data_IF_807483684320
#
_entry.id   IF_807483684320
#
_cell.length_a   1.000
_cell.length_b   1.000
_cell.length_c   1.000
_cell.angle_alpha   90.00
_cell.angle_beta   90.00
_cell.angle_gamma   90.00
#
_symmetry.space_group_name_H-M   'P 1'
#
loop_
_entity.id
_entity.type
_entity.pdbx_description
1 polymer ?
#
# COMPACT_ATOMS: atom_id res chain seq x y z
N UNK A 1 -5.55 50.03 40.72
CA UNK A 1 -6.15 50.83 39.33
C UNK A 1 -7.42 51.93 39.21
N UNK A 2 -7.06 53.07 38.95
CA UNK A 2 -8.67 54.13 39.05
C UNK A 2 -8.93 53.84 37.51
N UNK A 3 -9.47 53.41 37.74
CA UNK A 3 -10.73 53.10 35.72
C UNK A 3 -10.56 54.02 35.62
N UNK A 4 -9.79 55.10 33.93
CA UNK A 4 -9.95 56.05 33.23
C UNK A 4 -11.24 55.69 32.56
N UNK A 5 -12.09 56.24 32.66
CA UNK A 5 -13.36 55.99 31.74
C UNK A 5 -13.66 56.78 29.80
N UNK A 6 -12.31 57.19 30.13
CA UNK A 6 -11.70 57.77 28.55
C UNK A 6 -10.63 56.60 28.33
N UNK A 7 -10.16 55.73 28.97
CA UNK A 7 -9.42 54.58 28.97
C UNK A 7 -9.41 53.77 26.88
N UNK A 8 -8.97 53.29 26.50
CA UNK A 8 -9.08 52.31 25.23
C UNK A 8 -9.96 50.89 25.65
N UNK A 9 -9.64 50.47 27.11
CA UNK A 9 -10.16 49.23 27.93
C UNK A 9 -11.05 49.98 28.64
N UNK A 10 -12.43 49.43 29.45
CA UNK A 10 -13.65 49.80 30.14
C UNK A 10 -14.20 48.73 30.63
N UNK A 11 -14.28 48.24 31.62
CA UNK A 11 -15.44 47.30 31.72
C UNK A 11 -16.81 47.61 31.58
N UNK A 12 -17.92 46.88 31.06
CA UNK A 12 -18.92 46.73 30.56
C UNK A 12 -19.82 47.36 32.00
N UNK A 13 -20.95 48.30 31.48
CA UNK A 13 -22.23 48.43 32.61
C UNK A 13 -22.70 47.82 33.27
N UNK A 14 -22.86 46.85 34.02
CA UNK A 14 -22.93 45.64 34.94
C UNK A 14 -24.35 46.35 35.60
N UNK A 15 -25.42 46.32 35.37
CA UNK A 15 -26.68 46.16 36.57
C UNK A 15 -27.15 46.02 37.45
N UNK A 16 -26.07 44.78 37.60
CA UNK A 16 -26.47 44.53 39.59
C UNK A 16 -25.44 45.01 40.38
N UNK A 17 -25.97 45.48 41.25
CA UNK A 17 -24.65 46.38 42.48
C UNK A 17 -23.55 45.33 42.88
N UNK A 18 -23.91 44.04 43.03
CA UNK A 18 -23.31 42.57 43.82
C UNK A 18 -21.85 42.87 42.55
N UNK A 19 -21.86 42.64 41.55
CA UNK A 19 -21.13 42.21 40.82
C UNK A 19 -20.56 43.32 40.12
N UNK A 20 -21.01 44.69 40.20
CA UNK A 20 -19.57 45.48 40.14
C UNK A 20 -19.14 45.78 41.04
N UNK A 21 -19.65 45.50 42.35
CA UNK A 21 -18.66 45.93 43.68
C UNK A 21 -17.76 44.67 43.47
N UNK A 22 -17.79 43.82 43.10
CA UNK A 22 -17.19 42.54 42.98
C UNK A 22 -15.67 42.40 41.70
N UNK A 23 -16.74 43.26 40.82
CA UNK A 23 -15.19 43.72 39.53
C UNK A 23 -14.53 44.50 40.18
N UNK A 24 -15.37 45.72 40.56
CA UNK A 24 -14.68 46.98 41.18
C UNK A 24 -13.26 46.44 42.02
N UNK A 25 -13.44 45.22 43.30
CA UNK A 25 -12.72 45.12 43.70
C UNK A 25 -11.73 44.21 43.24
N UNK A 26 -12.06 43.52 42.05
CA UNK A 26 -10.61 42.62 41.26
C UNK A 26 -9.89 43.08 40.74
N UNK A 27 -10.64 44.21 40.04
CA UNK A 27 -9.63 45.47 39.03
C UNK A 27 -8.88 46.20 40.01
N UNK A 28 -8.83 46.31 41.14
CA UNK A 28 -8.78 47.02 42.36
C UNK A 28 -7.32 46.61 42.64
N UNK A 29 -7.44 45.16 42.86
CA UNK A 29 -6.74 44.18 43.35
C UNK A 29 -5.45 43.86 42.07
N UNK A 30 -5.85 43.87 41.19
CA UNK A 30 -5.08 43.13 39.87
C UNK A 30 -3.71 44.46 39.18
N UNK A 31 -2.82 43.97 39.35
CA UNK A 31 -1.13 44.66 39.04
C UNK A 31 -1.22 44.00 37.37
N UNK A 32 0.05 44.51 37.27
CA UNK A 32 0.73 44.17 35.61
C UNK A 32 0.87 42.65 35.47
N UNK A 33 1.20 41.96 36.48
CA UNK A 33 1.82 40.50 36.41
C UNK A 33 -0.14 40.10 36.30
N UNK A 34 -0.80 40.11 36.83
CA UNK A 34 -2.32 39.43 36.82
C UNK A 34 -2.63 39.29 35.39
N UNK A 35 -2.53 41.01 34.85
CA UNK A 35 -3.14 41.60 33.49
C UNK A 35 -2.16 40.71 32.26
N UNK A 36 -0.81 40.67 32.25
CA UNK A 36 -0.13 40.26 31.68
C UNK A 36 -0.08 38.35 31.45
N UNK A 37 -0.11 37.69 32.53
CA UNK A 37 -1.07 36.20 32.54
C UNK A 37 -2.26 35.78 32.45
N UNK A 38 -3.17 36.82 32.99
CA UNK A 38 -4.49 36.73 31.60
C UNK A 38 -4.19 36.40 30.43
N UNK A 39 -3.45 38.01 29.81
CA UNK A 39 -3.46 38.17 28.32
C UNK A 39 -2.75 36.51 27.78
N UNK A 40 -1.47 35.95 28.06
CA UNK A 40 -0.67 35.06 28.03
C UNK A 40 -1.97 33.94 27.61
N UNK A 41 -2.47 33.55 28.66
CA UNK A 41 -3.71 32.84 28.92
C UNK A 41 -4.87 32.39 27.45
N UNK A 42 -4.79 33.41 27.51
CA UNK A 42 -5.98 34.21 26.55
C UNK A 42 -5.12 33.89 24.64
N UNK A 43 -3.90 33.83 24.50
CA UNK A 43 -3.16 34.11 23.83
C UNK A 43 -2.62 32.50 23.31
N UNK A 44 -2.74 31.58 24.69
CA UNK A 44 -2.31 30.08 24.78
C UNK A 44 -3.69 29.39 24.01
N UNK A 45 -5.09 30.10 24.59
CA UNK A 45 -6.79 29.61 24.29
C UNK A 45 -6.39 30.11 22.75
N UNK A 46 -6.18 30.98 22.54
CA UNK A 46 -5.96 31.29 20.95
C UNK A 46 -5.23 30.37 19.58
N UNK A 47 -3.99 30.88 20.21
CA UNK A 47 -3.11 29.57 19.49
C UNK A 47 -3.31 27.83 19.13
N UNK A 48 -3.75 27.54 20.31
CA UNK A 48 -4.16 25.90 21.06
C UNK A 48 -5.54 25.23 19.87
N UNK A 49 -6.22 26.85 19.86
CA UNK A 49 -7.38 26.28 18.94
C UNK A 49 -7.07 26.11 17.37
N UNK A 50 -5.75 27.00 17.04
CA UNK A 50 -5.70 27.13 15.76
C UNK A 50 -4.49 25.98 15.41
N UNK A 51 -4.14 25.45 16.22
CA UNK A 51 -3.29 24.06 16.04
C UNK A 51 -4.16 22.89 15.99
N UNK A 52 -5.02 23.31 17.14
CA UNK A 52 -5.91 22.11 16.94
C UNK A 52 -6.97 21.97 15.93
N UNK A 53 -6.98 22.95 14.92
CA UNK A 53 -7.90 23.09 13.95
C UNK A 53 -7.22 22.58 12.70
N UNK A 54 -5.76 22.86 13.16
CA UNK A 54 -5.27 22.63 11.73
C UNK A 54 -5.10 21.11 11.81
N UNK A 55 -4.50 20.20 12.78
CA UNK A 55 -4.99 18.43 12.87
C UNK A 55 -6.23 17.54 12.52
N UNK A 56 -7.15 18.81 12.91
CA UNK A 56 -8.50 18.49 12.15
C UNK A 56 -8.71 18.34 11.08
N UNK A 57 -8.24 19.40 10.17
CA UNK A 57 -8.13 19.53 8.64
C UNK A 57 -7.70 19.21 7.84
N UNK A 58 -5.92 18.44 8.69
CA UNK A 58 -5.13 17.35 8.03
C UNK A 58 -5.83 15.92 7.92
N UNK A 59 -6.68 16.01 9.15
CA UNK A 59 -7.11 14.25 9.31
C UNK A 59 -8.09 14.34 8.42
N UNK A 60 -9.23 15.39 8.51
CA UNK A 60 -10.47 15.20 7.03
C UNK A 60 -9.86 15.19 5.66
N UNK A 61 -8.15 15.59 5.66
CA UNK A 61 -7.75 15.55 4.25
C UNK A 61 -7.66 14.31 3.98
N UNK A 62 -6.82 13.57 4.83
CA UNK A 62 -7.02 12.06 4.49
C UNK A 62 -7.84 11.18 4.54
N UNK A 63 -8.67 11.29 5.28
CA UNK A 63 -10.33 10.56 4.82
C UNK A 63 -11.00 10.73 3.45
N UNK A 64 -10.91 12.07 2.96
CA UNK A 64 -11.08 12.50 1.44
C UNK A 64 -10.23 12.05 0.55
N UNK A 65 -8.98 11.95 0.56
CA UNK A 65 -8.19 10.96 0.12
C UNK A 65 -8.67 9.14 -0.06
N UNK A 66 -8.63 8.66 1.01
CA UNK A 66 -9.44 7.38 1.14
C UNK A 66 -10.45 7.35 0.75
N UNK A 67 -11.47 8.04 0.87
CA UNK A 67 -13.05 7.81 -0.38
C UNK A 67 -12.39 8.44 -1.76
N UNK A 68 -11.62 8.73 -1.90
CA UNK A 68 -11.30 9.32 -3.67
C UNK A 68 -10.79 8.02 -3.75
N UNK A 69 -9.90 7.10 -3.18
CA UNK A 69 -9.08 6.05 -3.65
C UNK A 69 -10.55 5.42 -4.13
N UNK A 70 -11.42 4.69 -3.05
CA UNK A 70 -12.86 4.01 -3.19
C UNK A 70 -13.66 4.29 -4.34
N UNK A 71 -13.42 5.89 -4.60
CA UNK A 71 -14.21 6.56 -5.74
C UNK A 71 -13.74 5.48 -7.10
N UNK A 72 -12.15 5.98 -7.13
CA UNK A 72 -10.95 5.29 -8.34
C UNK A 72 -11.35 3.88 -8.16
N UNK A 73 -11.03 3.29 -7.22
CA UNK A 73 -11.72 1.89 -7.51
C UNK A 73 -12.58 1.07 -7.75
N UNK A 74 -14.15 2.05 -7.57
CA UNK A 74 -15.32 1.55 -8.45
C UNK A 74 -16.12 2.09 -9.54
N UNK A 75 -15.18 2.59 -10.16
CA UNK A 75 -15.07 3.49 -11.63
C UNK A 75 -15.04 2.36 -11.97
N UNK A 76 -15.72 1.83 -13.17
CA UNK A 76 -15.24 0.60 -14.28
C UNK A 76 -14.23 1.51 -15.25
N UNK A 77 -14.05 2.58 -15.33
CA UNK A 77 -13.45 3.29 -16.36
C UNK A 77 -12.33 4.24 -16.08
N UNK A 78 -11.74 3.92 -15.19
CA UNK A 78 -10.97 5.06 -14.45
C UNK A 78 -9.56 5.24 -15.61
N UNK A 79 -9.47 7.12 -15.41
CA UNK A 79 -8.72 7.55 -16.58
C UNK A 79 -9.11 7.31 -17.96
N UNK A 80 -10.74 6.41 -18.34
CA UNK A 80 -10.50 5.96 -19.83
C UNK A 80 -10.09 4.70 -19.96
N UNK A 81 -9.74 4.07 -19.37
CA UNK A 81 -8.83 2.88 -19.31
C UNK A 81 -10.30 2.03 -18.51
N UNK A 82 -10.43 0.77 -19.17
CA UNK A 82 -10.96 -0.32 -18.96
C UNK A 82 -10.54 -1.11 -17.55
N UNK A 83 -9.10 -1.31 -18.11
CA UNK A 83 -8.20 -1.93 -17.17
C UNK A 83 -8.17 -3.81 -16.99
N UNK A 84 -8.81 -4.03 -18.63
CA UNK A 84 -9.36 -5.51 -18.40
C UNK A 84 -8.18 -6.18 -18.12
N UNK A 85 -6.61 -6.48 -17.89
CA UNK A 85 -5.86 -6.77 -17.51
C UNK A 85 -5.10 -6.46 -16.60
N UNK A 86 -5.75 -5.47 -15.79
CA UNK A 86 -4.63 -5.17 -14.44
C UNK A 86 -5.61 -4.25 -13.70
N UNK A 87 -7.21 -4.83 -13.84
CA UNK A 87 -7.97 -4.62 -12.65
C UNK A 87 -7.70 -4.61 -11.22
N UNK A 88 -7.28 -6.13 -11.03
CA UNK A 88 -6.96 -6.72 -9.78
C UNK A 88 -5.35 -6.12 -9.13
N UNK A 89 -4.75 -5.74 -10.19
CA UNK A 89 -3.51 -5.11 -9.69
C UNK A 89 -3.65 -3.65 -9.19
N UNK A 90 -4.44 -2.65 -10.03
CA UNK A 90 -5.21 -1.21 -9.34
C UNK A 90 -5.62 -1.29 -8.30
N UNK A 91 -6.48 -2.72 -8.44
CA UNK A 91 -7.54 -2.46 -6.87
C UNK A 91 -6.59 -2.74 -6.14
N UNK A 92 -5.42 -3.82 -5.79
CA UNK A 92 -4.78 -3.96 -4.72
C UNK A 92 -3.73 -2.79 -4.60
N UNK A 93 -3.44 -2.02 -5.44
CA UNK A 93 -2.86 -0.76 -5.74
C UNK A 93 -3.54 0.29 -4.71
N UNK A 94 -4.75 0.49 -5.05
CA UNK A 94 -5.94 1.28 -4.02
C UNK A 94 -6.01 0.72 -2.96
N UNK A 95 -6.25 -0.58 -2.36
CA UNK A 95 -6.32 -0.91 -1.15
C UNK A 95 -5.30 -1.17 -0.76
N UNK A 96 -3.50 -1.08 -0.69
CA UNK A 96 -2.76 -0.88 -0.02
C UNK A 96 -2.10 0.89 0.35
N UNK A 97 -2.57 1.66 -0.92
CA UNK A 97 -2.41 3.20 -0.05
C UNK A 97 -3.63 3.32 1.24
N UNK A 98 -4.88 2.88 0.68
CA UNK A 98 -6.17 3.11 1.43
C UNK A 98 -5.75 3.00 2.81
N UNK A 99 -5.21 1.67 3.30
CA UNK A 99 -4.23 0.91 4.43
C UNK A 99 -3.36 1.75 5.04
N UNK A 100 -2.21 2.30 4.32
CA UNK A 100 -1.43 3.22 4.84
C UNK A 100 -1.99 4.86 5.14
N UNK A 101 -2.88 5.28 4.46
CA UNK A 101 -2.87 6.37 4.63
C UNK A 101 -3.89 6.82 5.82
N UNK A 102 -4.87 4.93 6.15
CA UNK A 102 -5.51 4.61 7.37
C UNK A 102 -5.01 4.55 8.45
N UNK A 103 -3.55 4.10 8.42
CA UNK A 103 -2.44 3.88 9.95
C UNK A 103 -1.91 5.36 10.03
N UNK A 104 -1.87 6.05 8.93
CA UNK A 104 -1.74 8.06 9.36
C UNK A 104 -2.78 8.38 9.79
N UNK A 105 -4.21 8.12 9.73
CA UNK A 105 -5.09 8.77 10.08
C UNK A 105 -5.34 8.37 11.36
N UNK A 106 -5.18 7.09 11.79
CA UNK A 106 -4.90 6.39 13.30
C UNK A 106 -3.81 7.18 14.39
N UNK A 107 -2.93 7.52 13.91
CA UNK A 107 -1.87 7.87 14.32
C UNK A 107 -2.28 9.80 14.76
N UNK A 108 -3.35 10.35 13.50
CA UNK A 108 -3.46 11.76 14.11
C UNK A 108 -4.93 11.83 14.57
N UNK A 109 -5.58 10.66 14.73
CA UNK A 109 -6.74 10.62 16.12
C UNK A 109 -6.58 10.19 17.02
N UNK A 110 -5.41 10.42 17.20
CA UNK A 110 -4.42 9.74 18.75
C UNK A 110 -4.00 11.39 19.36
N UNK A 111 -3.36 11.93 18.15
CA UNK A 111 -2.88 13.35 18.53
C UNK A 111 -4.05 14.14 18.59
N UNK A 112 -4.84 14.37 17.92
CA UNK A 112 -6.16 14.57 18.02
C UNK A 112 -6.65 14.69 19.71
N UNK A 113 -6.88 13.54 20.31
CA UNK A 113 -7.09 13.31 21.37
C UNK A 113 -6.50 13.95 22.27
N UNK A 114 -5.07 13.82 22.29
CA UNK A 114 -4.35 14.76 23.17
C UNK A 114 -4.25 16.11 23.16
N UNK A 115 -4.52 16.40 22.07
CA UNK A 115 -4.60 17.69 21.64
C UNK A 115 -6.07 18.57 22.14
N UNK A 116 -7.40 17.71 22.05
CA UNK A 116 -8.30 18.02 23.00
C UNK A 116 -8.79 18.28 23.99
N UNK A 117 -7.71 17.58 24.57
CA UNK A 117 -7.57 17.18 26.35
C UNK A 117 -6.67 18.80 26.94
N UNK A 118 -5.40 18.92 25.71
CA UNK A 118 -4.69 19.65 26.20
C UNK A 118 -5.70 21.52 25.95
N UNK A 119 -6.29 21.31 24.65
CA UNK A 119 -7.45 22.52 24.67
C UNK A 119 -8.33 22.95 25.19
N UNK A 120 -9.31 21.49 25.85
CA UNK A 120 -10.14 21.78 27.25
C UNK A 120 -8.92 22.30 28.74
N UNK A 121 -8.32 22.17 28.62
CA UNK A 121 -7.55 22.33 30.13
C UNK A 121 -7.21 24.00 29.92
N UNK A 122 -7.00 24.29 28.56
CA UNK A 122 -6.80 26.30 28.11
C UNK A 122 -8.30 26.59 28.34
N UNK A 123 -9.40 25.92 28.35
CA UNK A 123 -10.53 26.59 27.86
C UNK A 123 -11.36 26.51 29.39
N UNK A 124 -10.63 25.94 30.42
CA UNK A 124 -11.17 26.39 31.61
C UNK A 124 -10.76 27.15 32.46
N UNK A 125 -11.22 28.20 32.71
CA UNK A 125 -10.51 29.59 33.30
C UNK A 125 -10.14 28.52 34.95
N UNK A 126 -9.00 28.77 35.19
CA UNK A 126 -8.36 28.49 36.62
C UNK A 126 -9.19 29.40 37.57
N UNK A 127 -9.69 28.47 38.42
CA UNK A 127 -9.84 29.31 39.96
C UNK A 127 -8.64 29.77 41.04
N UNK A 128 -7.42 30.01 39.77
CA UNK A 128 -6.44 29.79 41.28
C UNK A 128 -5.57 31.48 40.11
N UNK A 129 -5.06 32.28 41.18
CA UNK A 129 -3.84 33.11 39.97
C UNK A 129 -2.79 32.57 39.07
N UNK A 130 -3.00 33.15 37.72
CA UNK A 130 -1.88 32.59 37.36
C UNK A 130 -0.65 32.94 36.88
N UNK A 131 -0.67 34.03 37.55
CA UNK A 131 0.59 34.58 37.83
C UNK A 131 2.25 33.26 37.93
N UNK A 132 1.66 32.32 38.78
CA UNK A 132 2.87 31.79 39.24
C UNK A 132 2.60 30.50 38.08
N UNK A 133 1.89 30.19 37.29
CA UNK A 133 2.27 29.57 35.84
C UNK A 133 2.98 30.42 34.68
N UNK A 134 3.47 31.68 34.90
CA UNK A 134 4.22 32.06 33.76
C UNK A 134 5.75 32.39 34.66
N UNK A 135 6.23 31.69 35.45
CA UNK A 135 7.62 31.63 35.80
C UNK A 135 8.91 31.91 34.39
N UNK A 136 9.85 32.75 34.94
CA UNK A 136 10.97 32.16 33.94
C UNK A 136 11.39 30.91 33.88
N UNK A 137 11.47 30.09 32.60
CA UNK A 137 11.77 29.11 32.67
C UNK A 137 10.57 27.72 32.58
N UNK A 138 9.34 28.11 32.74
CA UNK A 138 8.44 27.33 32.86
C UNK A 138 8.10 26.70 31.60
N UNK A 139 7.80 25.51 31.42
CA UNK A 139 7.64 24.73 30.24
C UNK A 139 6.09 23.94 30.39
N UNK A 140 4.96 24.52 31.61
CA UNK A 140 3.52 23.92 32.00
C UNK A 140 2.64 24.54 31.26
N UNK A 141 2.96 24.39 29.98
CA UNK A 141 1.84 25.33 28.97
C UNK A 141 1.07 23.81 28.64
N UNK A 142 -0.58 23.42 28.44
CA UNK A 142 -0.90 22.83 27.43
C UNK A 142 -1.17 23.17 26.38
N UNK A 143 -0.29 24.24 25.78
CA UNK A 143 -0.02 24.92 24.65
C UNK A 143 1.41 24.06 23.93
N UNK A 144 2.33 23.60 24.84
CA UNK A 144 3.29 22.63 24.54
C UNK A 144 2.91 21.68 23.82
N UNK A 145 1.97 20.78 24.46
CA UNK A 145 0.95 19.47 24.26
C UNK A 145 0.33 19.35 22.85
N UNK A 146 -0.17 20.71 22.62
CA UNK A 146 -1.08 21.05 21.30
C UNK A 146 -0.06 21.04 20.22
N UNK A 147 1.37 22.02 20.72
CA UNK A 147 2.35 21.85 19.21
C UNK A 147 3.46 20.77 19.37
N UNK A 148 3.56 19.76 20.39
CA UNK A 148 4.24 18.69 20.76
C UNK A 148 3.35 17.79 19.47
N UNK A 149 2.16 17.50 19.89
CA UNK A 149 1.13 16.63 19.08
C UNK A 149 1.51 16.98 17.26
N UNK A 150 1.03 19.16 16.84
CA UNK A 150 1.63 19.12 15.59
C UNK A 150 2.94 18.73 14.81
N UNK A 151 4.09 18.83 15.53
CA UNK A 151 5.61 18.61 15.62
C UNK A 151 5.88 17.24 14.87
N UNK A 152 5.32 15.81 15.86
CA UNK A 152 5.24 14.49 15.35
C UNK A 152 3.98 14.75 14.28
N UNK A 153 3.66 15.43 13.06
CA UNK A 153 2.96 15.23 12.16
C UNK A 153 4.36 15.42 11.01
N UNK A 154 4.88 16.39 10.97
CA UNK A 154 5.61 16.89 10.08
C UNK A 154 6.31 15.14 9.22
N UNK A 155 6.92 14.54 9.46
CA UNK A 155 6.82 13.35 9.20
C UNK A 155 6.04 12.70 8.23
N UNK A 156 4.90 12.87 9.26
CA UNK A 156 3.89 11.98 8.33
C UNK A 156 3.22 12.55 6.88
N UNK A 157 3.14 13.91 6.86
CA UNK A 157 3.06 14.96 5.90
C UNK A 157 3.89 14.23 4.69
N UNK A 158 5.24 14.10 4.88
CA UNK A 158 6.30 13.58 4.03
C UNK A 158 6.06 12.15 3.38
N UNK A 159 5.83 11.43 4.25
CA UNK A 159 5.29 10.12 4.30
C UNK A 159 4.12 9.57 3.26
N UNK A 160 3.01 10.75 3.51
CA UNK A 160 2.19 10.87 2.26
C UNK A 160 2.03 11.06 1.65
N UNK A 161 3.10 12.51 0.92
CA UNK A 161 3.39 13.03 0.16
C UNK A 161 3.90 11.88 -1.01
N UNK A 162 4.98 10.90 -0.30
CA UNK A 162 5.85 9.77 -1.14
C UNK A 162 5.10 9.14 -1.84
N UNK A 163 4.31 8.30 -0.78
CA UNK A 163 2.73 7.38 -1.28
C UNK A 163 2.06 7.87 -2.56
N UNK A 164 1.54 9.08 -2.12
CA UNK A 164 0.55 9.52 -3.39
C UNK A 164 1.57 9.51 -4.52
N UNK A 165 3.23 9.96 -4.79
CA UNK A 165 3.52 9.88 -5.83
C UNK A 165 4.07 8.37 -6.08
N UNK A 166 4.04 7.74 -5.41
CA UNK A 166 4.54 6.15 -5.49
C UNK A 166 3.03 5.39 -6.33
N UNK A 167 2.39 5.71 -5.67
CA UNK A 167 0.41 5.40 -6.19
C UNK A 167 0.39 6.07 -7.44
N UNK A 168 1.08 7.19 -7.91
CA UNK A 168 0.56 7.61 -9.63
C UNK A 168 1.44 7.15 -10.07
N UNK A 169 2.53 6.89 -9.61
CA UNK A 169 3.67 5.67 -10.68
C UNK A 169 3.32 5.04 -10.44
N UNK A 170 2.78 4.14 -9.82
CA UNK A 170 1.99 2.86 -9.90
C UNK A 170 1.01 2.93 -10.99
N UNK A 171 -0.22 3.22 -11.36
CA UNK A 171 -1.00 3.93 -11.62
C UNK A 171 -0.41 4.13 -13.23
N UNK A 172 0.38 4.42 -13.59
CA UNK A 172 1.30 4.88 -14.90
C UNK A 172 1.57 3.74 -15.38
N UNK A 173 2.74 2.66 -14.33
CA UNK A 173 2.97 1.87 -14.66
C UNK A 173 2.02 0.65 -15.13
N UNK A 174 1.07 0.29 -14.63
CA UNK A 174 -0.05 -0.32 -14.94
C UNK A 174 -0.85 0.01 -15.81
N UNK A 175 -0.82 1.36 -16.23
CA UNK A 175 -1.12 1.44 -17.92
C UNK A 175 -1.25 1.17 -18.70
N UNK A 176 0.43 1.11 -18.98
CA UNK A 176 1.52 0.72 -19.59
C UNK A 176 0.75 -0.75 -19.44
N UNK A 177 0.78 -1.81 -18.83
CA UNK A 177 1.46 -2.94 -18.58
C UNK A 177 0.11 -3.37 -19.05
N UNK A 178 -1.24 -2.44 -18.97
CA UNK A 178 -2.94 -3.00 -19.37
C UNK A 178 -3.21 -3.09 -20.81
N UNK A 179 -2.45 -1.82 -21.08
CA UNK A 179 -2.12 -1.86 -22.89
C UNK A 179 -1.45 -2.86 -23.12
N UNK A 180 -0.37 -3.09 -23.16
CA UNK A 180 0.70 -4.18 -23.40
C UNK A 180 0.09 -5.66 -23.60
N UNK A 181 -0.93 -5.82 -22.14
CA UNK A 181 -1.58 -7.24 -22.15
C UNK A 181 -2.55 -6.94 -22.82
N UNK A 182 -3.57 -6.19 -23.23
CA UNK A 182 -4.43 -6.30 -24.16
C UNK A 182 -4.34 -5.93 -25.55
N UNK A 183 -2.84 -5.47 -26.09
CA UNK A 183 -2.41 -5.76 -27.32
C UNK A 183 -2.44 -6.69 -27.47
N UNK A 184 -1.43 -8.14 -26.51
CA UNK A 184 -1.03 -9.48 -26.81
C UNK A 184 -2.35 -10.27 -26.76
N UNK A 185 -3.55 -9.89 -25.92
CA UNK A 185 -4.45 -10.52 -25.93
C UNK A 185 -5.36 -10.89 -27.26
N UNK A 186 -5.24 -9.82 -27.85
CA UNK A 186 -5.88 -9.86 -29.23
C UNK A 186 -5.37 -10.28 -30.80
N UNK A 187 -4.04 -10.86 -30.15
CA UNK A 187 -3.40 -11.51 -31.26
C UNK A 187 -3.26 -12.21 -31.34
N UNK A 188 -2.49 -13.55 -32.44
CA UNK A 188 -2.96 -14.82 -32.98
C UNK A 188 -1.97 -15.77 -32.24
N UNK A 189 -0.94 -15.42 -31.40
CA UNK A 189 -0.35 -15.93 -30.15
C UNK A 189 -1.01 -15.55 -29.09
N UNK A 190 -1.69 -15.34 -29.00
CA UNK A 190 -2.47 -15.34 -27.81
C UNK A 190 -3.70 -16.49 -27.01
N UNK A 191 -3.44 -17.54 -26.37
CA UNK A 191 -4.57 -18.93 -25.89
C UNK A 191 -5.18 -18.19 -24.59
N UNK A 192 -6.27 -18.39 -25.16
CA UNK A 192 -7.33 -18.35 -23.75
C UNK A 192 -7.77 -19.16 -22.97
N UNK A 193 -7.90 -18.90 -21.44
CA UNK A 193 -8.61 -20.10 -20.58
C UNK A 193 -8.98 -20.99 -20.97
N UNK A 194 -10.44 -20.24 -21.55
CA UNK A 194 -11.13 -21.65 -22.52
C UNK A 194 -10.44 -22.44 -23.33
N UNK A 195 -9.91 -21.89 -24.38
CA UNK A 195 -8.96 -22.90 -24.67
C UNK A 195 -8.30 -23.62 -24.16
N UNK A 196 -6.87 -23.27 -23.13
CA UNK A 196 -6.41 -24.31 -22.31
C UNK A 196 -7.27 -25.13 -21.83
N UNK A 197 -8.39 -24.75 -21.23
CA UNK A 197 -8.86 -25.97 -20.42
C UNK A 197 -9.42 -27.41 -21.38
N UNK A 198 -9.30 -26.87 -22.68
CA UNK A 198 -9.95 -27.99 -23.87
C UNK A 198 -8.36 -28.91 -24.44
N UNK A 199 -7.41 -28.25 -23.78
CA UNK A 199 -6.18 -29.04 -24.03
C UNK A 199 -6.53 -30.70 -23.42
N UNK A 200 -5.69 -31.77 -23.95
CA UNK A 200 -5.15 -32.89 -23.05
C UNK A 200 -3.67 -32.51 -22.80
N UNK A 201 -3.18 -33.54 -22.30
CA UNK A 201 -2.17 -33.56 -21.53
C UNK A 201 -1.04 -33.12 -22.54
N UNK A 202 -0.77 -33.87 -23.27
CA UNK A 202 0.02 -33.86 -24.79
C UNK A 202 0.12 -32.23 -25.34
N UNK A 203 -0.97 -31.55 -25.25
CA UNK A 203 -1.21 -30.11 -25.97
C UNK A 203 -0.94 -29.24 -24.88
N UNK A 204 -1.30 -29.34 -23.81
CA UNK A 204 -0.75 -28.42 -22.71
C UNK A 204 0.59 -28.81 -22.81
N UNK A 205 1.43 -30.07 -22.58
CA UNK A 205 2.94 -29.86 -22.93
C UNK A 205 3.61 -28.93 -23.85
N UNK A 206 3.07 -29.09 -25.26
CA UNK A 206 3.10 -28.48 -26.19
C UNK A 206 3.08 -26.97 -26.27
N UNK A 207 1.80 -26.15 -25.53
CA UNK A 207 1.73 -25.28 -25.58
C UNK A 207 2.94 -24.14 -24.92
N UNK A 208 3.20 -24.75 -23.29
CA UNK A 208 4.14 -24.62 -22.55
C UNK A 208 5.69 -24.60 -22.76
N UNK A 209 5.88 -25.37 -24.28
CA UNK A 209 7.32 -25.95 -25.21
C UNK A 209 7.35 -24.00 -25.66
N UNK A 210 6.35 -23.70 -26.47
CA UNK A 210 5.79 -22.95 -27.06
C UNK A 210 5.82 -21.93 -26.38
N UNK A 211 5.70 -21.23 -25.25
CA UNK A 211 5.47 -20.11 -24.74
C UNK A 211 6.55 -19.49 -24.03
N UNK A 212 7.77 -21.18 -23.61
CA UNK A 212 8.87 -20.89 -23.55
C UNK A 212 9.82 -20.77 -24.67
N UNK A 213 9.61 -20.98 -26.03
CA UNK A 213 10.67 -20.59 -27.00
C UNK A 213 10.21 -19.71 -27.52
N UNK A 214 8.67 -19.06 -27.42
CA UNK A 214 8.15 -17.20 -27.65
C UNK A 214 9.10 -16.31 -26.40
N UNK A 215 9.57 -16.92 -25.61
CA UNK A 215 10.32 -16.02 -24.40
C UNK A 215 12.02 -15.92 -24.45
N UNK A 216 12.42 -16.73 -25.89
CA UNK A 216 13.54 -16.64 -26.47
C UNK A 216 14.41 -18.06 -25.52
N UNK A 217 14.11 -18.79 -25.31
CA UNK A 217 14.40 -20.19 -24.87
C UNK A 217 14.31 -21.26 -25.85
N UNK A 218 15.75 -21.91 -26.12
CA UNK A 218 16.07 -23.23 -26.93
C UNK A 218 15.15 -24.66 -26.32
N UNK A 219 14.13 -24.88 -27.07
CA UNK A 219 13.12 -26.04 -26.72
C UNK A 219 14.24 -27.33 -27.34
N UNK A 220 14.79 -28.38 -25.77
CA UNK A 220 15.49 -28.91 -26.03
C UNK A 220 14.64 -29.74 -25.92
N UNK A 221 13.67 -30.31 -25.10
CA UNK A 221 12.66 -31.61 -25.10
C UNK A 221 11.24 -30.45 -24.79
N UNK A 222 10.56 -31.14 -25.75
CA UNK A 222 8.72 -30.37 -25.79
C UNK A 222 7.50 -31.18 -25.33
N UNK A 223 7.98 -32.50 -25.07
CA UNK A 223 6.84 -33.41 -24.50
C UNK A 223 7.46 -34.48 -23.89
N UNK A 224 6.63 -34.60 -23.01
CA UNK A 224 7.19 -35.77 -21.90
C UNK A 224 6.85 -37.57 -22.39
N UNK A 225 7.24 -38.53 -21.54
CA UNK A 225 7.19 -39.52 -22.31
C UNK A 225 7.08 -41.03 -20.98
N UNK A 226 6.90 -42.12 -21.76
CA UNK A 226 7.18 -43.01 -20.32
C UNK A 226 8.73 -42.93 -19.92
N UNK A 227 8.84 -43.06 -18.52
CA UNK A 227 9.81 -43.44 -17.80
C UNK A 227 10.78 -41.53 -18.03
N UNK A 228 9.75 -40.41 -18.22
CA UNK A 228 10.62 -39.27 -18.26
C UNK A 228 10.69 -38.72 -16.64
N UNK A 229 10.35 -39.45 -15.68
CA UNK A 229 10.49 -38.97 -14.40
C UNK A 229 9.51 -37.52 -14.14
N UNK A 230 9.05 -36.85 -14.67
CA UNK A 230 8.64 -35.69 -14.24
C UNK A 230 8.59 -34.56 -14.61
N UNK A 231 10.14 -34.60 -15.79
CA UNK A 231 9.99 -33.90 -16.79
C UNK A 231 9.04 -33.69 -18.03
N UNK A 232 8.33 -33.15 -18.26
CA UNK A 232 7.34 -32.68 -19.07
C UNK A 232 7.71 -31.78 -20.61
N UNK A 233 9.05 -30.90 -20.20
CA UNK A 233 9.54 -29.87 -20.88
C UNK A 233 10.80 -29.80 -20.28
N UNK A 234 11.63 -29.51 -21.34
CA UNK A 234 13.21 -28.83 -20.66
C UNK A 234 13.90 -28.12 -21.86
N UNK A 235 14.32 -26.81 -21.60
CA UNK A 235 14.32 -25.87 -22.12
C UNK A 235 16.01 -24.98 -21.18
N UNK A 236 16.51 -24.44 -22.43
CA UNK A 236 17.75 -23.41 -22.22
C UNK A 236 17.60 -22.07 -22.29
N UNK A 237 17.66 -21.09 -21.59
CA UNK A 237 17.45 -19.65 -21.49
C UNK A 237 18.76 -19.05 -22.20
N UNK A 238 18.93 -17.84 -22.47
CA UNK A 238 19.51 -17.56 -23.35
C UNK A 238 20.51 -17.04 -22.69
N UNK A 239 21.00 -17.57 -21.67
CA UNK A 239 22.32 -17.27 -20.92
C UNK A 239 22.49 -18.36 -20.31
N UNK A 240 22.27 -20.28 -20.85
CA UNK A 240 22.29 -21.25 -20.65
C UNK A 240 22.07 -22.02 -19.42
N UNK A 241 20.93 -21.26 -18.40
CA UNK A 241 20.66 -21.79 -17.71
C UNK A 241 19.34 -22.92 -17.67
N UNK A 242 19.17 -23.90 -17.66
CA UNK A 242 18.72 -25.26 -17.66
C UNK A 242 17.26 -25.11 -16.89
N UNK A 243 16.02 -25.12 -17.63
CA UNK A 243 14.80 -25.30 -16.94
C UNK A 243 14.03 -26.21 -17.16
N UNK A 244 13.66 -26.97 -16.26
CA UNK A 244 12.70 -28.29 -16.36
C UNK A 244 11.18 -28.07 -15.57
N UNK A 245 10.53 -28.03 -16.64
CA UNK A 245 9.24 -27.83 -16.56
C UNK A 245 8.28 -29.62 -16.15
N UNK A 246 7.78 -29.51 -15.50
CA UNK A 246 6.37 -30.66 -15.20
C UNK A 246 4.96 -30.06 -15.08
N UNK A 247 3.87 -30.68 -16.29
CA UNK A 247 2.98 -29.79 -16.49
C UNK A 247 1.75 -30.83 -15.92
N UNK A 248 0.90 -30.49 -15.32
CA UNK A 248 0.00 -31.06 -14.76
C UNK A 248 -1.45 -30.57 -15.12
N UNK A 249 -2.71 -30.86 -16.07
CA UNK A 249 -3.41 -30.27 -16.37
C UNK A 249 -4.32 -31.03 -15.36
N UNK A 250 -5.64 -29.94 -14.91
CA UNK A 250 -6.82 -30.23 -13.77
C UNK A 250 -8.35 -30.90 -14.37
N UNK A 251 -7.99 -31.29 -15.89
CA UNK A 251 -9.45 -31.42 -16.74
C UNK A 251 -10.39 -32.85 -16.19
N UNK A 252 -9.32 -32.91 -15.27
CA UNK A 252 -10.09 -34.41 -14.53
C UNK A 252 -10.21 -34.39 -13.28
N UNK A 253 -10.25 -33.23 -12.33
CA UNK A 253 -10.40 -33.07 -11.17
C UNK A 253 -10.82 -31.49 -11.05
N UNK A 254 -12.64 -31.03 -11.73
CA UNK A 254 -13.07 -29.62 -11.38
C UNK A 254 -12.47 -28.86 -9.61
N UNK A 255 -11.80 -28.08 -9.77
CA UNK A 255 -11.85 -27.48 -8.20
C UNK A 255 -10.90 -28.01 -7.10
N UNK A 256 -10.63 -29.22 -7.70
CA UNK A 256 -9.48 -29.81 -6.79
C UNK A 256 -7.84 -29.47 -6.67
N UNK A 257 -7.37 -28.55 -5.85
CA UNK A 257 -5.47 -28.03 -5.80
C UNK A 257 -4.83 -29.29 -6.11
N UNK A 258 -3.67 -29.02 -6.68
CA UNK A 258 -2.18 -29.88 -6.81
C UNK A 258 -1.86 -30.06 -5.26
N UNK A 259 -1.60 -31.02 -5.60
CA UNK A 259 -1.29 -31.45 -3.62
C UNK A 259 0.27 -31.43 -3.54
N UNK A 260 0.52 -31.56 -2.23
CA UNK A 260 2.26 -31.16 -2.07
C UNK A 260 2.91 -32.27 -2.79
N UNK A 261 2.65 -33.68 -2.88
CA UNK A 261 3.23 -34.72 -3.25
C UNK A 261 3.46 -34.81 -4.61
N UNK A 262 2.79 -34.41 -5.68
CA UNK A 262 3.48 -34.07 -6.74
C UNK A 262 4.72 -33.26 -6.73
N UNK A 263 4.65 -32.41 -6.30
CA UNK A 263 5.72 -31.00 -5.74
C UNK A 263 7.28 -31.88 -5.23
N UNK A 264 6.79 -33.07 -4.54
CA UNK A 264 7.48 -33.58 -3.66
C UNK A 264 8.60 -34.26 -4.44
N UNK A 265 7.50 -35.42 -5.68
CA UNK A 265 7.51 -36.18 -6.73
C UNK A 265 8.91 -35.26 -7.77
N UNK A 266 8.27 -34.39 -7.67
CA UNK A 266 8.86 -33.20 -9.05
C UNK A 266 10.84 -32.64 -8.14
N UNK A 267 10.62 -32.40 -7.40
CA UNK A 267 11.88 -32.14 -6.38
C UNK A 267 12.84 -33.12 -6.52
N UNK A 268 12.26 -34.44 -6.31
CA UNK A 268 13.69 -35.51 -6.61
C UNK A 268 13.71 -35.88 -7.81
N UNK A 269 13.15 -35.57 -8.55
CA UNK A 269 13.85 -35.54 -10.30
C UNK A 269 14.31 -34.49 -10.92
N UNK A 270 14.12 -33.09 -10.62
CA UNK A 270 14.26 -31.95 -11.71
C UNK A 270 15.97 -31.39 -11.47
N UNK A 271 16.18 -31.23 -10.12
CA UNK A 271 17.60 -31.46 -10.26
C UNK A 271 18.34 -32.72 -10.33
N UNK A 272 18.24 -33.35 -9.34
CA UNK A 272 18.93 -34.77 -9.29
C UNK A 272 19.38 -36.03 -10.63
N UNK A 273 18.26 -35.43 -11.19
CA UNK A 273 17.80 -36.56 -13.14
C UNK A 273 18.56 -35.34 -13.77
N UNK A 274 17.69 -34.32 -13.78
CA UNK A 274 17.29 -33.64 -15.07
C UNK A 274 18.14 -32.01 -14.73
N UNK A 275 19.32 -32.36 -13.83
CA UNK A 275 20.03 -31.14 -13.73
C UNK A 275 19.42 -29.57 -13.71
N UNK A 276 18.03 -29.33 -13.76
CA UNK A 276 17.66 -28.15 -13.68
C UNK A 276 18.51 -26.93 -12.85
N UNK A 277 18.61 -26.10 -13.48
CA UNK A 277 19.23 -24.54 -12.47
C UNK A 277 17.79 -23.80 -12.39
N UNK A 278 16.59 -23.93 -13.16
CA UNK A 278 15.29 -23.60 -12.99
C UNK A 278 14.22 -24.53 -13.12
N UNK A 279 13.54 -24.88 -11.91
CA UNK A 279 12.53 -26.08 -11.57
C UNK A 279 11.02 -25.36 -11.61
N UNK A 280 10.10 -25.42 -12.66
CA UNK A 280 8.91 -25.20 -12.63
C UNK A 280 7.58 -26.20 -12.83
N UNK A 281 6.70 -26.08 -12.11
CA UNK A 281 5.22 -27.03 -12.58
C UNK A 281 4.12 -25.99 -12.97
N UNK A 282 4.16 -26.14 -14.16
CA UNK A 282 2.64 -25.49 -14.67
C UNK A 282 1.25 -26.42 -14.64
N UNK A 283 0.34 -25.62 -14.26
CA UNK A 283 -1.37 -26.10 -14.07
C UNK A 283 -1.82 -25.14 -14.61
N UNK A 284 -3.10 -25.47 -15.04
CA UNK A 284 -4.35 -24.81 -15.61
C UNK A 284 -5.10 -24.76 -14.94
N UNK A 285 -5.24 -25.32 -13.28
CA UNK A 285 -5.95 -25.30 -11.53
C UNK A 285 -5.09 -24.61 -11.09
N UNK A 286 -5.14 -24.83 -9.32
CA UNK A 286 -4.67 -24.05 -8.53
C UNK A 286 -3.58 -25.53 -7.57
N UNK A 287 -2.55 -25.22 -6.72
CA UNK A 287 -1.94 -25.26 -5.98
C UNK A 287 -2.58 -25.34 -4.68
N UNK A 288 -2.31 -25.99 -3.34
CA UNK A 288 -2.75 -26.22 -2.34
C UNK A 288 -1.57 -25.06 -1.91
N UNK A 289 -2.32 -24.51 -0.40
CA UNK A 289 -0.65 -24.31 0.33
C UNK A 289 0.23 -25.02 1.02
N UNK A 290 -0.28 -26.24 1.47
CA UNK A 290 0.88 -27.24 1.54
C UNK A 290 2.09 -27.36 0.27
N UNK A 291 1.46 -27.50 -0.70
CA UNK A 291 2.23 -27.76 -2.10
C UNK A 291 3.16 -26.30 -2.29
N UNK A 292 2.55 -24.78 -2.17
CA UNK A 292 3.26 -23.50 -2.45
C UNK A 292 4.33 -23.45 -1.09
N UNK A 293 4.36 -24.02 -0.13
CA UNK A 293 5.13 -23.87 0.91
C UNK A 293 6.36 -24.43 0.96
N UNK A 294 5.51 -25.81 0.21
CA UNK A 294 6.95 -26.61 -0.05
C UNK A 294 7.76 -26.18 -1.26
N UNK A 295 7.34 -25.59 -2.04
CA UNK A 295 7.99 -24.95 -3.42
C UNK A 295 8.72 -23.95 -3.15
N UNK A 296 8.22 -23.05 -2.10
CA UNK A 296 8.90 -22.02 -1.45
C UNK A 296 10.04 -22.67 -1.02
N UNK A 297 10.35 -23.03 -0.08
CA UNK A 297 11.20 -24.20 0.83
C UNK A 297 12.26 -25.18 -0.13
N UNK A 298 12.09 -25.05 -1.49
CA UNK A 298 13.06 -26.08 -2.21
C UNK A 298 13.22 -25.02 -3.86
N UNK A 299 12.86 -23.38 -3.47
CA UNK A 299 13.32 -22.72 -4.80
C UNK A 299 12.44 -24.08 -6.48
N UNK A 300 11.22 -23.76 -6.13
CA UNK A 300 10.56 -24.63 -7.43
C UNK A 300 9.74 -23.38 -7.78
N UNK A 301 9.31 -23.19 -8.78
CA UNK A 301 8.77 -22.02 -9.48
C UNK A 301 7.59 -22.90 -9.13
N UNK A 302 5.90 -21.99 -9.11
CA UNK A 302 4.87 -22.42 -9.57
C UNK A 302 4.10 -21.56 -10.38
N UNK A 303 3.49 -22.42 -11.47
CA UNK A 303 2.70 -21.14 -12.45
C UNK A 303 1.38 -21.93 -12.70
N UNK A 304 0.40 -21.63 -12.13
CA UNK A 304 -1.32 -21.80 -11.31
C UNK A 304 -1.60 -21.35 -12.98
N UNK A 305 -3.33 -21.26 -12.40
CA UNK A 305 -4.09 -20.60 -14.04
C UNK A 305 -4.01 -19.35 -13.86
N UNK A 306 -3.59 -18.33 -13.28
CA UNK A 306 -3.41 -16.85 -13.04
C UNK A 306 -2.35 -16.80 -13.73
N UNK A 307 -1.05 -17.30 -12.93
CA UNK A 307 -0.27 -16.93 -13.77
C UNK A 307 0.09 -17.76 -15.04
N UNK A 308 -0.19 -18.15 -15.86
CA UNK A 308 -0.77 -19.30 -16.78
C UNK A 308 -1.31 -18.10 -17.60
N UNK A 309 -2.71 -17.84 -17.37
CA UNK A 309 -3.21 -16.62 -18.08
C UNK A 309 -2.22 -15.21 -18.35
N UNK A 310 -1.94 -14.59 -17.50
CA UNK A 310 -0.42 -13.69 -17.93
C UNK A 310 0.14 -14.28 -18.58
N UNK A 311 0.69 -15.06 -18.96
CA UNK A 311 1.85 -16.00 -19.50
C UNK A 311 1.50 -16.15 -20.77
N UNK A 312 0.33 -16.87 -21.04
CA UNK A 312 -0.75 -17.64 -21.96
C UNK A 312 -1.15 -16.48 -23.12
N UNK A 313 -2.31 -15.92 -22.16
CA UNK A 313 -3.04 -15.00 -22.67
C UNK A 313 -2.56 -13.26 -23.07
N UNK A 314 -2.30 -13.21 -21.77
CA UNK A 314 -1.79 -11.45 -21.87
C UNK A 314 -0.21 -11.32 -22.62
N UNK A 315 0.77 -12.19 -22.59
CA UNK A 315 1.71 -12.12 -23.20
C UNK A 315 3.62 -12.03 -21.95
N UNK A 316 2.99 -11.53 -21.20
CA UNK A 316 4.04 -12.15 -19.95
C UNK A 316 5.00 -12.62 -19.97
N UNK A 317 6.81 -12.84 -20.34
CA UNK A 317 7.28 -13.62 -20.07
C UNK A 317 7.35 -14.18 -19.19
N UNK A 318 7.42 -16.03 -18.99
CA UNK A 318 8.19 -16.81 -18.66
C UNK A 318 8.89 -16.05 -16.96
N UNK A 319 10.09 -14.85 -17.46
CA UNK A 319 11.04 -14.44 -16.01
C UNK A 319 9.54 -13.49 -15.46
N UNK A 320 9.07 -13.34 -16.18
CA UNK A 320 7.85 -12.18 -15.36
C UNK A 320 7.10 -13.24 -13.97
N UNK A 321 6.61 -13.72 -15.01
CA UNK A 321 5.63 -14.80 -14.36
C UNK A 321 6.14 -16.14 -13.29
N UNK A 322 7.34 -16.06 -13.33
CA UNK A 322 8.13 -16.96 -12.11
C UNK A 322 9.12 -15.87 -11.28
N UNK A 323 9.02 -14.56 -11.62
CA UNK A 323 9.29 -13.80 -11.25
C UNK A 323 10.96 -13.64 -10.55
N UNK A 324 11.66 -14.31 -11.66
CA UNK A 324 13.07 -14.05 -11.94
C UNK A 324 13.20 -12.90 -13.11
N UNK A 325 15.03 -12.92 -12.69
CA UNK A 325 15.29 -11.48 -13.85
C UNK A 325 15.40 -11.87 -14.95
N UNK A 326 14.74 -11.91 -16.26
CA UNK A 326 15.40 -12.39 -17.77
C UNK A 326 16.88 -12.19 -18.01
N UNK A 327 17.64 -13.23 -18.28
CA UNK A 327 18.97 -12.82 -18.61
C UNK A 327 19.12 -11.34 -19.52
N UNK A 328 20.33 -10.80 -18.78
CA UNK A 328 20.85 -10.09 -19.83
C UNK A 328 21.17 -10.41 -21.21
N UNK A 329 20.98 -9.82 -21.91
CA UNK A 329 21.23 -9.88 -23.61
C UNK A 329 22.70 -10.13 -23.53
N UNK A 330 23.19 -11.23 -23.51
CA UNK A 330 24.58 -11.35 -23.49
C UNK A 330 25.38 -10.40 -24.85
N UNK A 331 26.33 -9.57 -24.30
CA UNK A 331 26.76 -8.66 -25.52
C UNK A 331 27.26 -9.55 -26.45
N UNK A 332 26.97 -9.47 -27.40
CA UNK A 332 27.78 -10.36 -28.67
C UNK A 332 28.87 -10.91 -28.32
N UNK A 333 28.74 -12.29 -28.83
CA UNK A 333 30.02 -12.82 -29.30
C UNK A 333 30.33 -12.61 -30.27
N UNK A 334 31.64 -11.44 -30.60
CA UNK A 334 32.46 -11.03 -31.52
C UNK A 334 33.68 -11.70 -31.88
N UNK A 335 33.81 -12.19 -32.94
CA UNK A 335 34.73 -13.21 -33.66
C UNK A 335 35.00 -14.33 -33.19
#
# INVERSE_FOLDING_TARGET
MIIDRNARVVPPRYHDREVRALMGDALGKADQADLLAAYLWVQEGVMGRRGHSDLESMRDGLLRDIETLRKFKSDPEFQGLSWECTRAELDAAFDSASVAIGEEVAHLEEALRVSAEALESLRRLPNEDLAPRYVPGSNNSPLNTIIECRNQIEPLNKRHSVLVADLIAEVDRLADLDSRRLGFSQSDKSYTPERILRFDSKNFEILVAWLANRDGMKVIRRNGGAGDLGADGIFLTPDGRRVVAQCKQTNTLPGRAIGSEPVQRFNGTARPVHEADIAVMVTNGTFSKPARDFASDHAIHLVDAEKLRKWATWGDSFYEVVGIAPPSAAVGAAA
#
